data_IF_138532749999
#
_entry.id   IF_138532749999
#
_cell.length_a   1.000
_cell.length_b   1.000
_cell.length_c   1.000
_cell.angle_alpha   90.00
_cell.angle_beta   90.00
_cell.angle_gamma   90.00
#
_symmetry.space_group_name_H-M   'P 1'
#
loop_
_entity.id
_entity.type
_entity.pdbx_description
1 polymer ?
#
# COMPACT_ATOMS: atom_id res chain seq x y z
N UNK A 1 31.58 -62.68 16.38
CA UNK A 1 31.27 -61.56 17.13
C UNK A 1 30.90 -60.49 16.71
N UNK A 2 30.29 -59.94 16.83
CA UNK A 2 29.57 -58.33 16.45
C UNK A 2 30.53 -57.16 16.75
N UNK A 3 30.44 -55.95 15.88
CA UNK A 3 30.40 -54.70 16.47
C UNK A 3 30.01 -53.80 15.90
N UNK A 4 28.58 -53.39 16.76
CA UNK A 4 27.38 -52.22 16.03
C UNK A 4 27.91 -50.86 16.83
N UNK A 5 28.53 -50.11 16.52
CA UNK A 5 28.24 -48.76 16.60
C UNK A 5 29.15 -47.94 15.47
N UNK A 6 28.18 -47.15 15.04
CA UNK A 6 27.99 -46.01 14.43
C UNK A 6 26.93 -45.47 13.49
N UNK A 7 25.78 -45.30 14.31
CA UNK A 7 24.80 -44.80 14.00
C UNK A 7 24.12 -43.78 14.58
N UNK A 8 25.20 -42.21 14.35
CA UNK A 8 24.67 -41.29 14.61
C UNK A 8 24.43 -39.90 14.01
N UNK A 9 23.16 -39.97 13.99
CA UNK A 9 22.53 -38.36 13.09
C UNK A 9 23.00 -37.80 12.05
N UNK A 10 22.35 -38.38 11.05
CA UNK A 10 21.45 -37.71 9.85
C UNK A 10 21.19 -36.59 10.02
N UNK A 11 20.75 -36.43 11.35
CA UNK A 11 19.95 -34.98 12.06
C UNK A 11 20.24 -33.23 12.16
N UNK A 12 21.45 -33.73 12.44
CA UNK A 12 22.10 -32.88 13.08
C UNK A 12 22.57 -31.56 11.97
N UNK A 13 23.29 -31.95 10.60
CA UNK A 13 23.05 -31.14 9.03
C UNK A 13 22.03 -30.34 9.00
N UNK A 14 20.96 -31.14 8.97
CA UNK A 14 19.52 -30.80 8.70
C UNK A 14 19.14 -29.42 9.36
N UNK A 15 19.37 -29.53 10.75
CA UNK A 15 18.97 -28.25 11.29
C UNK A 15 20.25 -27.42 11.62
N UNK A 16 20.96 -27.97 11.13
CA UNK A 16 22.36 -26.18 10.99
C UNK A 16 21.73 -25.68 9.55
N UNK A 17 21.51 -26.52 8.74
CA UNK A 17 21.04 -26.21 6.97
C UNK A 17 19.93 -25.09 7.43
N UNK A 18 18.84 -25.55 8.32
CA UNK A 18 17.91 -24.81 8.69
C UNK A 18 17.92 -23.30 9.13
N UNK A 19 19.33 -23.45 10.09
CA UNK A 19 19.34 -22.12 11.46
C UNK A 19 20.10 -21.30 10.32
N UNK A 20 20.84 -21.55 9.20
CA UNK A 20 21.38 -20.36 8.23
C UNK A 20 20.71 -20.05 6.86
N UNK A 21 19.58 -20.82 6.93
CA UNK A 21 18.80 -20.50 6.13
C UNK A 21 17.55 -19.46 6.65
N UNK A 22 17.64 -19.70 8.46
CA UNK A 22 16.95 -18.89 8.84
C UNK A 22 17.08 -17.22 9.26
N UNK A 23 19.13 -17.08 9.23
CA UNK A 23 19.93 -16.46 9.48
C UNK A 23 19.79 -15.38 7.94
N UNK A 24 19.38 -15.68 6.99
CA UNK A 24 19.29 -14.92 5.86
C UNK A 24 17.63 -14.37 5.49
N UNK A 25 17.35 -13.86 6.61
CA UNK A 25 16.20 -12.85 6.48
C UNK A 25 16.23 -12.05 5.24
N UNK A 26 14.86 -12.08 5.25
CA UNK A 26 14.63 -10.42 4.02
C UNK A 26 15.36 -9.36 4.35
N UNK A 27 16.60 -9.14 4.21
CA UNK A 27 17.48 -8.09 4.03
C UNK A 27 17.89 -7.87 2.46
N UNK A 28 16.05 -7.62 1.31
CA UNK A 28 16.79 -6.99 0.37
C UNK A 28 15.57 -5.59 0.59
N UNK A 29 15.64 -5.33 1.60
CA UNK A 29 15.15 -3.65 1.71
C UNK A 29 16.13 -3.10 0.67
N UNK A 30 15.62 -2.99 -0.55
CA UNK A 30 16.87 -2.26 -1.49
C UNK A 30 16.55 -0.50 -1.08
N UNK A 31 17.51 -0.16 -0.27
CA UNK A 31 18.12 0.98 0.02
C UNK A 31 17.95 1.75 -1.27
N UNK A 32 17.09 1.97 -1.78
CA UNK A 32 16.89 3.02 -3.19
C UNK A 32 17.50 4.36 -2.76
N UNK A 33 18.36 5.06 -3.62
CA UNK A 33 19.42 5.71 -3.24
C UNK A 33 18.52 6.81 -2.37
N UNK A 34 18.87 7.59 -1.56
CA UNK A 34 18.13 8.60 -1.31
C UNK A 34 18.34 10.07 -2.39
N UNK A 35 16.30 9.94 -2.28
CA UNK A 35 15.83 11.19 -3.26
C UNK A 35 15.22 10.60 -4.68
N UNK A 36 15.71 8.83 -5.03
CA UNK A 36 14.35 8.53 -5.65
C UNK A 36 13.43 7.56 -5.05
N UNK A 37 12.17 7.80 -5.55
CA UNK A 37 11.42 7.03 -5.11
C UNK A 37 11.82 5.62 -5.09
N UNK A 38 10.48 5.03 -3.92
CA UNK A 38 10.51 3.53 -4.02
C UNK A 38 9.53 2.79 -5.29
N UNK A 39 10.07 2.01 -5.86
CA UNK A 39 9.40 0.79 -6.64
C UNK A 39 7.72 1.53 -6.51
N UNK A 40 7.29 1.01 -5.41
CA UNK A 40 5.78 1.28 -4.81
C UNK A 40 5.56 2.20 -4.75
N UNK A 41 6.12 3.37 -4.45
CA UNK A 41 5.80 4.96 -4.48
C UNK A 41 5.67 5.45 -5.69
N UNK A 42 6.80 5.00 -6.91
CA UNK A 42 6.19 5.40 -8.16
C UNK A 42 5.16 4.87 -8.58
N UNK A 43 5.07 3.63 -8.32
CA UNK A 43 3.90 2.78 -9.05
C UNK A 43 2.30 3.73 -8.02
N UNK A 44 2.16 4.02 -6.91
CA UNK A 44 1.05 4.45 -5.99
C UNK A 44 1.17 5.63 -6.96
N UNK A 45 2.06 7.12 -7.54
CA UNK A 45 1.97 8.30 -8.29
C UNK A 45 1.31 8.01 -9.78
N UNK A 46 1.78 6.81 -10.15
CA UNK A 46 1.25 6.42 -11.35
C UNK A 46 -0.28 6.40 -11.43
N UNK A 47 -0.59 4.91 -10.26
CA UNK A 47 -1.65 4.85 -10.25
C UNK A 47 -2.56 6.35 -9.54
N UNK A 48 -2.37 7.18 -9.17
CA UNK A 48 -2.90 8.70 -8.20
C UNK A 48 -3.17 9.41 -9.33
N UNK A 49 -2.30 9.44 -10.17
CA UNK A 49 -2.33 10.43 -11.70
C UNK A 49 -3.69 9.54 -12.29
N UNK A 50 -3.46 8.29 -12.79
CA UNK A 50 -4.67 7.97 -13.62
C UNK A 50 -6.04 8.04 -12.87
N UNK A 51 -5.95 7.70 -11.49
CA UNK A 51 -7.47 7.82 -10.85
C UNK A 51 -8.09 9.05 -11.16
N UNK A 52 -6.90 10.21 -10.22
CA UNK A 52 -7.56 11.56 -10.77
C UNK A 52 -7.82 11.71 -12.23
N UNK A 53 -7.27 11.44 -13.33
CA UNK A 53 -7.71 11.75 -14.49
C UNK A 53 -9.15 10.84 -14.71
N UNK A 54 -8.90 9.49 -14.55
CA UNK A 54 -10.55 9.16 -15.00
C UNK A 54 -11.71 9.64 -13.82
N UNK A 55 -11.33 10.08 -12.80
CA UNK A 55 -12.64 11.14 -11.87
C UNK A 55 -12.62 11.90 -12.60
N UNK A 56 -11.88 13.20 -13.25
CA UNK A 56 -11.97 13.90 -13.92
C UNK A 56 -12.71 13.55 -15.63
N UNK A 57 -12.17 12.91 -16.28
CA UNK A 57 -12.76 12.11 -17.63
C UNK A 57 -14.61 11.95 -17.29
N UNK A 58 -14.72 11.16 -16.29
CA UNK A 58 -16.25 10.94 -15.72
C UNK A 58 -16.67 11.86 -15.31
N UNK A 59 -16.49 12.91 -14.73
CA UNK A 59 -17.16 14.11 -14.09
C UNK A 59 -16.95 14.43 -12.60
N UNK A 60 -16.49 13.05 -11.91
CA UNK A 60 -16.58 13.29 -10.19
C UNK A 60 -15.11 13.75 -9.54
N UNK A 61 -14.96 15.00 -9.93
CA UNK A 61 -14.04 15.43 -9.21
C UNK A 61 -14.14 15.10 -7.74
N UNK A 62 -15.18 15.15 -6.44
CA UNK A 62 -15.33 14.84 -5.38
C UNK A 62 -14.44 13.99 -5.17
N UNK A 63 -14.43 12.86 -5.84
CA UNK A 63 -13.81 11.78 -5.50
C UNK A 63 -12.58 11.41 -5.62
N UNK A 64 -11.87 12.81 -6.25
CA UNK A 64 -10.16 13.24 -5.93
C UNK A 64 -9.76 13.53 -4.68
N UNK A 65 -10.87 13.52 -3.78
CA UNK A 65 -10.26 13.82 -2.46
C UNK A 65 -10.35 12.79 -1.07
N UNK A 66 -10.29 11.66 -1.86
CA UNK A 66 -10.60 10.58 -1.14
C UNK A 66 -9.68 9.85 -1.93
N UNK A 67 -9.05 9.88 -3.12
CA UNK A 67 -7.67 9.19 -3.01
C UNK A 67 -6.52 9.43 -1.88
N UNK A 68 -5.99 8.39 -1.38
CA UNK A 68 -4.82 8.04 -0.37
C UNK A 68 -3.20 8.16 -1.11
N UNK A 69 -2.96 8.94 -1.75
CA UNK A 69 -1.86 9.16 -2.77
C UNK A 69 -0.67 9.42 -2.06
N UNK A 70 -0.55 9.82 -1.04
CA UNK A 70 0.50 10.40 -0.10
C UNK A 70 0.81 9.21 0.84
N UNK A 71 0.10 7.87 0.86
CA UNK A 71 0.27 6.85 1.52
C UNK A 71 1.92 6.03 1.44
N UNK A 72 2.17 6.32 0.36
CA UNK A 72 3.10 5.56 -0.09
C UNK A 72 3.53 4.10 -0.87
N UNK A 73 2.13 3.34 -0.37
CA UNK A 73 1.45 2.43 0.04
C UNK A 73 0.57 1.53 -1.07
N UNK A 74 0.86 1.04 -2.26
CA UNK A 74 -0.64 0.43 -3.05
C UNK A 74 -1.32 0.17 -2.29
N UNK A 75 -1.43 -0.63 -1.28
CA UNK A 75 -2.98 -1.42 -0.29
C UNK A 75 -3.72 -0.23 0.30
N UNK A 76 -3.38 0.99 0.65
CA UNK A 76 -4.04 2.22 0.95
C UNK A 76 -4.53 2.37 -0.08
N UNK A 77 -3.92 2.82 -1.14
CA UNK A 77 -4.74 3.48 -2.57
C UNK A 77 -5.50 2.34 -3.11
N UNK A 78 -5.56 0.97 -2.88
CA UNK A 78 -6.47 0.35 -3.27
C UNK A 78 -7.74 0.08 -2.30
N UNK A 79 -6.95 0.31 -1.45
CA UNK A 79 -8.18 1.03 -0.18
C UNK A 79 -9.09 1.75 -0.68
N UNK A 80 -8.81 2.93 -1.16
CA UNK A 80 -9.15 4.23 -1.45
C UNK A 80 -10.01 4.68 -2.55
N UNK A 81 -9.71 3.25 -3.23
CA UNK A 81 -10.33 2.74 -5.29
C UNK A 81 -11.25 2.25 -4.80
N UNK A 82 -11.66 1.00 -3.64
CA UNK A 82 -12.51 -0.08 -3.50
C UNK A 82 -14.01 0.29 -3.78
N UNK A 83 -14.16 1.53 -2.62
CA UNK A 83 -15.45 2.02 -2.45
C UNK A 83 -16.20 2.94 -3.29
N UNK A 84 -15.30 3.25 -4.76
CA UNK A 84 -15.64 3.95 -5.82
C UNK A 84 -16.81 3.48 -6.81
N UNK A 85 -17.74 4.21 -6.87
CA UNK A 85 -19.30 3.89 -8.20
C UNK A 85 -18.61 3.96 -9.67
N UNK A 86 -17.12 4.05 -10.06
CA UNK A 86 -16.71 4.30 -11.10
C UNK A 86 -15.87 2.98 -11.30
N UNK A 87 -16.16 1.57 -10.11
CA UNK A 87 -15.62 0.45 -10.94
C UNK A 87 -13.79 0.67 -10.90
N UNK A 88 -13.32 1.53 -10.74
CA UNK A 88 -11.70 1.82 -11.31
C UNK A 88 -10.55 0.42 -10.50
N UNK A 89 -11.33 0.22 -9.64
CA UNK A 89 -10.78 -0.74 -8.50
C UNK A 89 -10.52 -2.19 -9.35
N UNK A 90 -11.84 -2.53 -9.54
CA UNK A 90 -12.27 -4.06 -10.28
C UNK A 90 -11.88 -3.95 -12.13
N UNK A 91 -11.77 -2.75 -12.26
CA UNK A 91 -11.82 -2.70 -14.08
C UNK A 91 -10.56 -2.43 -14.77
N UNK A 92 -9.95 -1.79 -13.76
CA UNK A 92 -8.68 -1.25 -14.43
C UNK A 92 -7.15 -1.35 -13.56
N UNK A 93 -7.36 -1.38 -11.65
CA UNK A 93 -6.62 -1.42 -11.07
C UNK A 93 -6.21 -3.23 -10.83
N UNK A 94 -7.33 -3.59 -10.13
CA UNK A 94 -6.80 -5.38 -9.83
C UNK A 94 -6.57 -5.98 -10.97
N UNK A 95 -6.96 -6.14 -12.38
CA UNK A 95 -6.45 -6.85 -13.30
C UNK A 95 -4.80 -6.42 -14.20
N UNK A 96 -4.64 -5.32 -13.26
CA UNK A 96 -3.14 -5.09 -14.31
C UNK A 96 -2.03 -5.00 -12.70
N UNK A 97 -2.33 -4.83 -11.60
CA UNK A 97 -1.95 -4.82 -10.26
C UNK A 97 -1.34 -6.04 -9.75
N UNK A 98 -2.99 -6.55 -9.36
CA UNK A 98 -2.80 -7.44 -8.58
C UNK A 98 -2.84 -8.91 -8.89
N UNK A 99 -2.87 -8.79 -10.21
CA UNK A 99 -2.60 -10.49 -11.38
C UNK A 99 -1.17 -10.13 -11.63
N UNK A 100 -0.67 -8.88 -11.36
CA UNK A 100 1.18 -8.72 -11.51
C UNK A 100 1.91 -9.68 -12.77
N UNK A 101 1.16 -10.02 -13.76
CA UNK A 101 1.59 -10.92 -15.16
C UNK A 101 2.24 -9.67 -16.03
N UNK A 102 1.95 -8.77 -16.08
CA UNK A 102 2.70 -7.35 -16.75
C UNK A 102 4.18 -7.06 -16.14
N UNK A 103 4.69 -8.00 -15.16
CA UNK A 103 5.89 -7.55 -14.09
C UNK A 103 6.86 -8.93 -14.52
N UNK A 104 6.51 -10.11 -15.18
CA UNK A 104 6.91 -11.26 -15.09
C UNK A 104 8.05 -10.98 -16.33
N UNK A 105 8.84 -11.59 -15.90
CA UNK A 105 10.57 -11.06 -16.44
C UNK A 105 11.03 -10.05 -16.42
N UNK A 106 10.60 -8.72 -15.77
CA UNK A 106 11.06 -7.79 -15.60
C UNK A 106 11.88 -7.41 -14.47
N UNK A 107 13.18 -7.29 -14.83
CA UNK A 107 14.28 -7.43 -13.55
C UNK A 107 14.45 -5.75 -13.35
N UNK A 108 14.27 -4.78 -14.21
CA UNK A 108 14.51 -2.93 -13.54
C UNK A 108 13.52 -2.86 -13.34
N UNK A 109 13.49 -1.83 -12.47
CA UNK A 109 12.75 -0.92 -11.65
C UNK A 109 11.30 0.42 -13.22
N UNK A 110 12.70 1.19 -13.86
CA UNK A 110 11.99 1.66 -14.87
C UNK A 110 11.58 0.52 -15.94
N UNK A 111 11.49 -0.30 -16.66
CA UNK A 111 11.06 -1.31 -17.10
C UNK A 111 10.02 -2.05 -16.82
N UNK A 112 9.59 -1.99 -15.19
CA UNK A 112 7.90 -2.34 -14.43
C UNK A 112 7.38 -1.56 -14.60
N UNK A 113 7.77 0.10 -14.51
CA UNK A 113 7.07 1.45 -14.54
C UNK A 113 6.63 1.08 -16.05
N UNK A 114 6.98 1.41 -16.90
CA UNK A 114 7.03 1.83 -17.89
C UNK A 114 6.08 0.69 -18.90
N UNK A 115 5.91 -0.73 -18.15
CA UNK A 115 4.94 -1.72 -17.89
C UNK A 115 3.84 -1.25 -18.13
N UNK A 116 3.91 -1.21 -16.53
CA UNK A 116 2.66 -0.06 -15.91
C UNK A 116 1.85 0.87 -16.81
N UNK A 117 2.63 1.83 -17.38
CA UNK A 117 2.27 2.75 -17.66
C UNK A 117 1.44 2.09 -19.32
N UNK A 118 1.92 1.40 -19.89
CA UNK A 118 1.54 0.75 -20.80
C UNK A 118 0.34 -0.06 -20.78
N UNK A 119 0.04 -0.82 -20.11
CA UNK A 119 -0.71 -1.70 -19.75
C UNK A 119 -2.00 -0.70 -19.31
N UNK A 120 -1.90 0.18 -18.23
CA UNK A 120 -2.80 0.96 -17.99
C UNK A 120 -3.69 2.06 -19.45
N UNK A 121 -2.59 2.63 -20.10
CA UNK A 121 -2.74 3.46 -21.11
C UNK A 121 -3.53 2.01 -22.69
N UNK A 122 -3.05 1.41 -22.07
CA UNK A 122 -3.53 0.38 -23.05
C UNK A 122 -5.45 0.04 -22.90
N UNK A 123 -5.39 -0.32 -21.51
CA UNK A 123 -6.72 -0.27 -20.98
C UNK A 123 -7.80 0.53 -21.23
N UNK A 124 -6.89 1.97 -20.92
CA UNK A 124 -7.82 3.11 -20.89
C UNK A 124 -8.30 3.23 -22.41
N UNK A 125 -7.48 3.00 -23.33
CA UNK A 125 -7.68 3.61 -25.28
C UNK A 125 -9.07 2.62 -25.68
N UNK A 126 -8.89 1.48 -24.92
CA UNK A 126 -9.88 0.22 -25.15
C UNK A 126 -11.03 0.02 -24.62
N UNK A 127 -11.46 1.05 -23.89
CA UNK A 127 -12.63 1.73 -23.45
C UNK A 127 -13.88 2.38 -24.28
N UNK A 128 -14.72 1.85 -24.82
CA UNK A 128 -15.21 2.09 -25.93
C UNK A 128 -16.03 3.64 -25.90
N UNK A 129 -16.01 4.15 -24.53
CA UNK A 129 -16.57 5.69 -24.25
C UNK A 129 -14.94 6.99 -24.45
N UNK A 130 -13.85 6.11 -24.71
CA UNK A 130 -12.60 6.94 -25.40
C UNK A 130 -12.82 6.81 -26.51
N UNK A 131 -13.24 5.59 -27.43
CA UNK A 131 -12.79 5.92 -28.87
C UNK A 131 -13.96 6.17 -29.57
N UNK A 132 -15.17 6.79 -28.51
CA UNK A 132 -16.06 7.38 -29.30
C UNK A 132 -15.91 8.74 -29.35
N UNK A 133 -14.70 9.39 -28.56
CA UNK A 133 -14.65 10.79 -28.21
C UNK A 133 -13.31 11.10 -28.88
N UNK A 134 -12.81 12.19 -29.76
CA UNK A 134 -11.58 12.52 -29.56
C UNK A 134 -10.88 13.30 -29.06
N UNK A 135 -12.13 14.24 -28.44
CA UNK A 135 -10.98 15.07 -27.03
C UNK A 135 -10.65 14.03 -25.89
N UNK A 136 -11.41 13.24 -25.64
CA UNK A 136 -11.14 12.09 -24.64
C UNK A 136 -9.86 11.23 -24.83
N UNK A 137 -9.76 10.54 -26.27
CA UNK A 137 -8.55 10.31 -26.71
C UNK A 137 -7.35 11.20 -26.40
N UNK A 138 -7.19 12.92 -26.83
CA UNK A 138 -6.37 13.41 -26.99
C UNK A 138 -5.97 13.98 -25.17
N UNK A 139 -7.03 13.94 -24.17
CA UNK A 139 -6.52 13.97 -22.80
C UNK A 139 -6.09 12.59 -22.45
N UNK A 140 -5.93 11.45 -22.98
CA UNK A 140 -5.44 10.22 -22.59
C UNK A 140 -3.93 10.19 -23.13
N UNK A 141 -3.89 11.02 -24.25
CA UNK A 141 -2.77 11.33 -24.89
C UNK A 141 -1.46 12.24 -23.91
N UNK A 142 -2.16 13.09 -23.12
CA UNK A 142 -1.61 13.67 -22.42
C UNK A 142 -1.38 13.08 -20.94
N UNK A 143 -1.98 12.20 -20.92
CA UNK A 143 -1.81 11.61 -19.52
C UNK A 143 -0.58 10.25 -20.29
N UNK A 144 -0.66 9.85 -21.07
CA UNK A 144 0.96 8.93 -21.52
C UNK A 144 2.02 9.65 -21.75
N UNK A 145 1.90 10.56 -21.93
CA UNK A 145 3.21 11.99 -21.99
C UNK A 145 3.51 11.91 -20.08
N UNK A 146 2.81 12.73 -19.64
CA UNK A 146 2.79 12.98 -17.94
C UNK A 146 3.54 11.73 -17.31
N UNK A 147 2.79 10.56 -17.55
CA UNK A 147 3.26 8.86 -17.11
C UNK A 147 4.35 8.64 -17.23
N UNK A 148 4.94 8.91 -19.12
CA UNK A 148 6.29 8.54 -19.41
C UNK A 148 7.11 9.33 -19.02
N UNK A 149 6.87 10.61 -18.97
CA UNK A 149 7.95 11.22 -18.75
C UNK A 149 8.26 11.44 -16.65
N UNK A 150 7.53 11.29 -16.32
CA UNK A 150 7.24 10.70 -14.52
C UNK A 150 8.26 9.39 -14.32
N UNK A 151 8.35 8.43 -15.40
CA UNK A 151 8.83 7.22 -15.47
C UNK A 151 10.24 7.21 -15.71
N UNK A 152 10.76 8.65 -16.61
CA UNK A 152 12.17 8.62 -16.96
C UNK A 152 12.71 9.38 -16.32
N UNK A 153 12.03 10.80 -15.71
CA UNK A 153 12.26 11.85 -14.40
C UNK A 153 12.65 11.42 -13.10
N UNK A 154 11.65 10.82 -12.91
CA UNK A 154 11.03 9.97 -11.22
C UNK A 154 10.59 11.60 -10.59
N UNK A 155 10.52 12.46 -11.51
CA UNK A 155 9.57 13.98 -10.82
C UNK A 155 7.91 13.76 -10.98
N UNK A 156 7.49 13.53 -9.11
CA UNK A 156 5.55 12.97 -9.72
C UNK A 156 5.11 14.19 -10.13
N UNK A 157 4.24 13.49 -11.20
CA UNK A 157 3.07 14.19 -12.33
C UNK A 157 2.39 15.27 -11.30
N UNK A 158 3.00 16.69 -11.90
CA UNK A 158 2.43 17.45 -10.94
C UNK A 158 1.11 17.51 -10.61
N UNK A 159 0.48 17.35 -9.50
CA UNK A 159 -0.49 18.02 -8.77
C UNK A 159 0.18 19.31 -8.81
N UNK A 160 -0.95 20.19 -9.40
CA UNK A 160 -1.09 21.05 -9.05
C UNK A 160 -1.61 21.53 -7.43
N UNK A 161 -0.56 21.75 -7.32
CA UNK A 161 -0.21 22.37 -5.01
C UNK A 161 -1.89 23.17 -5.38
N UNK A 162 -2.56 22.95 -4.38
CA UNK A 162 -3.80 23.48 -4.23
C UNK A 162 -2.98 24.84 -3.53
N UNK A 163 -3.48 25.75 -4.32
CA UNK A 163 -2.45 26.80 -3.99
C UNK A 163 -3.44 27.41 -2.54
N UNK A 164 -1.63 27.79 -1.41
CA UNK A 164 -2.65 28.24 -0.08
C UNK A 164 -3.33 29.43 -0.46
N UNK A 165 -4.71 29.53 -0.32
CA UNK A 165 -5.75 30.84 -0.48
C UNK A 165 -4.99 31.33 0.61
N UNK A 166 -3.96 32.43 -0.13
CA UNK A 166 -2.90 33.80 0.67
C UNK A 166 -4.30 34.38 0.15
N UNK A 167 -5.23 35.11 0.89
CA UNK A 167 -5.64 36.73 0.79
C UNK A 167 -5.69 37.90 0.12
N UNK A 168 -6.77 37.85 -0.20
CA UNK A 168 -6.36 39.25 -0.66
C UNK A 168 -5.86 40.45 -0.04
N UNK A 169 -4.78 40.90 -0.04
CA UNK A 169 -4.40 42.21 0.15
C UNK A 169 -2.94 43.00 -0.60
N UNK A 170 -3.19 43.82 -1.46
CA UNK A 170 -2.86 45.41 -1.65
C UNK A 170 -1.28 45.10 -2.08
N UNK A 171 -1.05 45.53 -3.93
CA UNK A 171 0.44 46.18 -3.55
C UNK A 171 0.69 47.01 -2.36
N UNK A 172 2.06 47.50 -2.18
CA UNK A 172 2.95 48.45 -2.82
C UNK A 172 4.61 47.99 -2.91
N UNK A 173 5.06 48.70 -3.26
CA UNK A 173 6.90 48.40 -3.90
C UNK A 173 7.52 49.17 -2.98
N UNK A 174 8.79 48.53 -3.44
CA UNK A 174 9.93 49.55 -2.53
C UNK A 174 11.30 48.84 -2.32
N UNK A 175 12.50 48.97 -2.57
CA UNK A 175 13.67 48.53 -2.18
C UNK A 175 14.83 48.96 -1.35
N UNK A 176 16.05 48.37 -1.14
CA UNK A 176 17.22 48.49 -1.05
C UNK A 176 17.62 48.99 0.06
N UNK A 177 19.35 48.49 -0.28
CA UNK A 177 20.80 48.46 0.71
C UNK A 177 20.44 47.89 1.97
N UNK A 178 21.82 46.91 2.51
CA UNK A 178 23.13 47.06 2.38
C UNK A 178 23.81 48.15 3.84
N UNK A 179 24.35 47.66 4.26
CA UNK A 179 25.66 47.94 5.78
C UNK A 179 26.12 46.52 5.72
N UNK A 180 27.05 46.81 5.29
CA UNK A 180 28.63 46.27 5.82
C UNK A 180 29.47 47.12 6.78
N UNK A 181 29.92 46.12 7.41
CA UNK A 181 30.69 46.94 8.17
C UNK A 181 31.43 46.29 9.54
N UNK A 182 32.49 45.56 9.27
CA UNK A 182 33.78 45.04 9.91
C UNK A 182 34.20 45.50 11.39
N UNK A 183 34.35 43.83 12.04
CA UNK A 183 35.74 43.90 12.76
C UNK A 183 36.17 44.22 14.08
N UNK A 184 36.69 43.03 14.54
CA UNK A 184 38.44 43.53 15.72
C UNK A 184 37.38 42.89 16.91
N UNK A 185 37.89 42.16 17.84
CA UNK A 185 39.09 41.46 18.29
C UNK A 185 39.72 40.60 18.75
N UNK A 186 40.71 39.19 18.27
CA UNK A 186 40.91 38.14 19.40
C UNK A 186 41.93 38.97 20.09
N UNK A 187 42.13 38.20 21.31
CA UNK A 187 43.15 36.97 21.27
C UNK A 187 42.94 36.11 22.59
N UNK A 188 43.51 35.13 22.47
CA UNK A 188 43.94 33.82 23.37
C UNK A 188 43.19 33.55 24.76
N UNK A 189 43.39 32.60 25.17
CA UNK A 189 43.94 31.37 24.74
C UNK A 189 43.73 30.16 25.94
N UNK A 190 43.31 28.99 25.66
CA UNK A 190 44.24 27.67 26.52
C UNK A 190 43.87 26.49 25.90
N UNK A 191 44.50 25.44 25.42
CA UNK A 191 44.09 24.29 24.81
C UNK A 191 44.39 23.03 26.66
N UNK A 192 43.44 21.98 26.01
CA UNK A 192 43.77 20.68 26.69
C UNK A 192 42.77 20.34 28.06
N UNK A 193 42.59 19.43 27.70
CA UNK A 193 43.01 17.70 27.44
C UNK A 193 41.42 17.15 27.70
N UNK A 194 41.33 16.01 26.48
CA UNK A 194 40.11 15.13 26.15
C UNK A 194 40.25 14.06 27.09
N UNK A 195 38.65 13.83 27.03
CA UNK A 195 38.42 12.65 28.05
C UNK A 195 37.20 12.02 27.65
N UNK A 196 36.91 10.93 26.88
CA UNK A 196 35.37 10.03 26.43
C UNK A 196 34.24 10.28 27.55
N UNK A 197 33.28 10.46 27.45
CA UNK A 197 32.50 10.62 28.48
C UNK A 197 31.33 9.39 27.91
N UNK A 198 31.99 8.21 28.81
CA UNK A 198 30.77 7.19 28.97
C UNK A 198 29.30 7.14 29.37
N UNK A 199 28.49 6.89 28.41
CA UNK A 199 27.35 6.32 28.46
C UNK A 199 26.75 5.01 28.73
N UNK A 200 26.30 4.89 30.12
CA UNK A 200 26.11 3.43 30.52
C UNK A 200 24.75 3.47 31.58
N UNK A 201 23.82 3.88 31.30
CA UNK A 201 22.62 3.12 32.14
C UNK A 201 22.12 2.78 31.07
N UNK A 202 21.83 2.83 29.65
CA UNK A 202 20.58 2.60 28.30
C UNK A 202 20.89 1.31 28.10
N UNK A 203 22.57 0.69 28.23
CA UNK A 203 22.42 -0.66 27.59
C UNK A 203 22.23 -1.68 28.27
N UNK A 204 21.73 -1.73 29.91
CA UNK A 204 21.28 -2.74 30.45
C UNK A 204 19.37 -2.56 29.99
N UNK A 205 19.04 -1.82 29.59
CA UNK A 205 17.50 -1.53 29.15
C UNK A 205 17.30 -2.42 27.86
N UNK A 206 18.07 -1.91 26.78
CA UNK A 206 18.44 -2.66 25.70
C UNK A 206 18.20 -3.83 25.64
N UNK A 207 19.10 -4.33 26.81
CA UNK A 207 19.17 -5.96 27.08
C UNK A 207 18.33 -6.78 27.48
N UNK A 208 17.44 -6.22 28.80
CA UNK A 208 16.22 -7.16 28.65
C UNK A 208 14.83 -6.78 28.10
N UNK A 209 14.84 -5.30 27.21
CA UNK A 209 13.92 -5.16 26.07
C UNK A 209 13.90 -6.01 24.92
N UNK A 210 15.16 -5.80 24.35
CA UNK A 210 15.44 -6.62 23.07
C UNK A 210 14.73 -8.24 23.24
N UNK A 211 15.08 -9.20 23.96
CA UNK A 211 14.69 -10.66 24.06
C UNK A 211 13.60 -10.36 24.16
N UNK A 212 12.52 -9.04 25.39
CA UNK A 212 11.18 -9.58 25.60
C UNK A 212 10.36 -9.13 24.05
N UNK A 213 10.98 -7.98 23.34
CA UNK A 213 10.50 -7.41 22.01
C UNK A 213 9.91 -8.46 20.94
N UNK A 214 11.53 -9.50 21.36
CA UNK A 214 11.60 -10.36 20.33
C UNK A 214 10.66 -11.39 20.69
N UNK A 215 10.51 -11.93 21.82
CA UNK A 215 9.05 -13.15 22.29
C UNK A 215 8.05 -12.30 21.73
N UNK A 216 7.48 -10.94 22.14
CA UNK A 216 6.43 -10.34 21.46
C UNK A 216 6.09 -10.63 20.15
N UNK A 217 7.00 -9.73 19.41
CA UNK A 217 7.38 -10.26 17.69
C UNK A 217 6.83 -11.53 17.12
N UNK A 218 7.54 -12.37 18.16
CA UNK A 218 7.13 -14.05 17.59
C UNK A 218 6.28 -14.72 17.68
N UNK A 219 5.19 -14.48 19.38
CA UNK A 219 3.95 -14.19 19.66
C UNK A 219 2.83 -13.66 18.42
N UNK A 220 2.87 -12.34 18.12
CA UNK A 220 1.94 -11.59 17.24
C UNK A 220 2.45 -12.15 15.78
N UNK A 221 3.68 -12.91 15.66
CA UNK A 221 3.65 -13.73 14.11
C UNK A 221 2.79 -14.89 14.30
N UNK A 222 3.10 -15.83 15.20
CA UNK A 222 2.13 -17.06 15.46
C UNK A 222 0.83 -17.25 15.41
N UNK A 223 0.11 -15.96 16.11
CA UNK A 223 -1.18 -15.54 16.23
C UNK A 223 -1.62 -15.06 15.01
N UNK A 224 -0.95 -13.86 14.29
CA UNK A 224 -0.80 -14.30 12.92
C UNK A 224 -0.78 -14.87 11.86
N UNK A 225 -0.76 -15.84 11.91
CA UNK A 225 -0.56 -16.85 11.56
C UNK A 225 -1.99 -17.88 11.14
N UNK A 226 -2.06 -18.24 12.99
CA UNK A 226 -2.96 -19.05 13.42
C UNK A 226 -4.18 -18.05 13.16
N UNK A 227 -4.44 -16.78 13.17
CA UNK A 227 -5.71 -16.36 12.59
C UNK A 227 -5.65 -16.25 11.14
N UNK A 228 -5.18 -16.29 10.31
CA UNK A 228 -4.74 -16.27 8.54
C UNK A 228 -5.12 -17.83 8.23
N UNK A 229 -4.62 -18.96 9.17
CA UNK A 229 -4.83 -20.06 8.81
C UNK A 229 -6.58 -20.11 9.24
N UNK A 230 -6.66 -19.87 10.17
CA UNK A 230 -8.46 -20.12 10.77
C UNK A 230 -8.97 -19.55 9.65
N UNK A 231 -8.81 -18.11 8.96
CA UNK A 231 -10.21 -17.46 8.23
C UNK A 231 -9.75 -18.14 6.69
N UNK A 232 -8.42 -18.40 6.61
CA UNK A 232 -8.62 -19.15 5.62
C UNK A 232 -9.38 -20.72 5.31
N UNK A 233 -9.89 -21.41 6.65
CA UNK A 233 -10.41 -22.90 6.80
C UNK A 233 -12.26 -22.51 7.18
N UNK A 234 -12.23 -21.21 7.41
CA UNK A 234 -13.39 -20.44 7.67
C UNK A 234 -14.61 -20.34 6.14
N UNK A 235 -13.31 -19.90 5.11
CA UNK A 235 -13.52 -18.94 3.90
C UNK A 235 -13.71 -20.55 2.93
N UNK A 236 -12.70 -21.47 3.39
CA UNK A 236 -13.03 -22.42 2.18
C UNK A 236 -14.09 -23.50 2.72
N UNK A 237 -14.38 -23.41 4.33
CA UNK A 237 -15.61 -24.28 4.46
C UNK A 237 -16.94 -23.16 4.14
N UNK A 238 -17.11 -21.98 4.53
CA UNK A 238 -18.20 -20.70 3.59
C UNK A 238 -18.18 -21.66 2.21
N UNK A 239 -16.78 -21.43 1.49
CA UNK A 239 -17.06 -21.62 -0.34
C UNK A 239 -17.73 -23.33 0.10
N UNK A 240 -17.42 -24.04 0.82
CA UNK A 240 -17.30 -25.76 0.35
C UNK A 240 -18.92 -25.72 0.83
N UNK A 241 -19.77 -25.03 2.12
CA UNK A 241 -20.82 -25.19 2.14
C UNK A 241 -21.53 -24.43 0.86
N UNK A 242 -21.29 -23.06 0.38
CA UNK A 242 -22.37 -22.28 -0.51
C UNK A 242 -21.99 -23.38 -1.71
N UNK A 243 -20.68 -23.91 -2.24
CA UNK A 243 -21.13 -25.11 -3.06
C UNK A 243 -21.93 -26.33 -3.17
N UNK A 244 -21.84 -27.13 -1.56
CA UNK A 244 -22.41 -28.13 -1.19
C UNK A 244 -24.11 -27.79 -1.40
N UNK A 245 -24.03 -26.49 -1.32
CA UNK A 245 -26.33 -25.33 -0.98
C UNK A 245 -26.46 -25.83 -2.68
N UNK A 246 -25.70 -26.19 -3.62
CA UNK A 246 -26.37 -26.26 -5.01
C UNK A 246 -26.49 -25.61 -5.29
N UNK A 247 -26.43 -24.03 -5.49
CA UNK A 247 -26.59 -23.05 -6.44
C UNK A 247 -25.28 -22.55 -6.66
N UNK A 248 -24.71 -22.73 -7.88
CA UNK A 248 -24.34 -21.20 -8.97
C UNK A 248 -25.27 -20.23 -8.95
N UNK A 249 -24.79 -19.15 -9.76
CA UNK A 249 -25.19 -17.51 -9.88
C UNK A 249 -26.50 -17.85 -10.85
N UNK A 250 -27.19 -18.59 -10.36
CA UNK A 250 -28.48 -18.96 -11.47
C UNK A 250 -29.52 -17.88 -10.28
N UNK A 251 -30.35 -17.50 -10.99
CA UNK A 251 -31.11 -16.35 -10.21
C UNK A 251 -32.51 -17.43 -8.89
N UNK A 252 -32.18 -16.87 -7.83
CA UNK A 252 -32.96 -17.03 -6.60
C UNK A 252 -34.54 -17.33 -7.43
N UNK A 253 -35.25 -18.54 -7.59
CA UNK A 253 -36.53 -18.14 -8.37
C UNK A 253 -37.30 -17.44 -7.13
N UNK A 254 -38.58 -16.68 -7.66
CA UNK A 254 -39.41 -16.04 -6.69
C UNK A 254 -39.81 -16.89 -5.31
N UNK A 255 -40.16 -17.95 -6.13
CA UNK A 255 -40.30 -18.57 -4.53
C UNK A 255 -39.30 -18.54 -3.17
N UNK A 256 -38.40 -19.04 -3.90
CA UNK A 256 -37.07 -18.85 -2.79
C UNK A 256 -36.59 -17.53 -2.34
N UNK A 257 -36.77 -16.21 -3.10
CA UNK A 257 -36.62 -14.54 -2.30
C UNK A 257 -37.68 -14.67 -1.22
N UNK A 258 -39.04 -14.89 -1.98
CA UNK A 258 -40.03 -15.18 -0.99
C UNK A 258 -39.48 -16.18 0.31
N UNK A 259 -38.98 -17.13 0.33
CA UNK A 259 -38.68 -17.72 1.63
C UNK A 259 -37.84 -17.47 2.22
N UNK A 260 -36.62 -17.20 1.65
CA UNK A 260 -35.84 -16.03 2.44
C UNK A 260 -36.63 -14.55 3.51
N UNK A 261 -36.93 -13.77 2.37
CA UNK A 261 -38.00 -13.11 2.84
C UNK A 261 -38.68 -12.92 4.46
N UNK A 262 -39.38 -14.19 4.28
CA UNK A 262 -40.11 -14.62 5.27
C UNK A 262 -39.25 -14.72 6.63
N UNK A 263 -38.10 -16.09 6.21
CA UNK A 263 -37.00 -16.36 7.12
C UNK A 263 -36.62 -14.98 7.86
N UNK A 264 -36.11 -13.97 6.69
CA UNK A 264 -35.50 -12.96 7.53
C UNK A 264 -36.79 -11.81 8.30
N UNK A 265 -37.73 -11.72 7.86
CA UNK A 265 -39.13 -11.31 8.86
C UNK A 265 -39.42 -11.92 10.29
N UNK A 266 -39.08 -13.39 10.15
CA UNK A 266 -38.97 -14.06 11.09
C UNK A 266 -38.23 -13.57 12.46
N UNK A 267 -36.67 -13.56 11.81
CA UNK A 267 -35.67 -13.35 12.78
C UNK A 267 -35.72 -12.21 13.20
N UNK A 268 -36.07 -10.48 12.31
CA UNK A 268 -35.97 -9.56 12.24
C UNK A 268 -37.08 -9.40 13.69
N UNK A 269 -38.41 -9.79 13.39
CA UNK A 269 -39.45 -10.07 14.23
C UNK A 269 -38.70 -10.86 16.05
N UNK A 270 -37.88 -11.50 15.88
CA UNK A 270 -37.52 -12.31 17.06
C UNK A 270 -36.53 -11.23 18.10
N UNK A 271 -35.77 -10.80 16.93
CA UNK A 271 -34.80 -9.85 17.29
C UNK A 271 -35.55 -8.84 18.29
N UNK A 272 -36.64 -8.13 16.93
CA UNK A 272 -37.25 -6.93 17.94
C UNK A 272 -37.54 -6.96 19.62
N UNK A 273 -38.10 -8.15 19.22
CA UNK A 273 -38.69 -9.20 20.82
C UNK A 273 -37.71 -8.90 21.73
N UNK A 274 -36.35 -9.63 21.54
CA UNK A 274 -35.18 -10.00 22.18
C UNK A 274 -34.88 -8.28 22.55
N UNK A 275 -34.86 -7.20 21.65
CA UNK A 275 -34.29 -5.97 21.96
C UNK A 275 -35.39 -4.88 22.29
N UNK A 276 -37.09 -5.25 22.42
CA UNK A 276 -37.41 -4.34 22.79
C UNK A 276 -37.68 -3.92 24.23
N UNK A 277 -38.30 -2.83 24.87
CA UNK A 277 -37.66 -2.13 25.84
C UNK A 277 -38.29 -2.88 27.21
N UNK A 278 -37.57 -2.98 27.89
CA UNK A 278 -37.63 -2.78 28.99
C UNK A 278 -38.24 -1.51 29.75
N UNK A 279 -39.78 -1.52 30.16
CA UNK A 279 -40.16 -0.39 30.27
C UNK A 279 -41.39 -0.74 31.04
N UNK A 280 -41.49 0.74 32.13
CA UNK A 280 -41.35 0.81 33.15
C UNK A 280 -41.13 0.14 34.25
#
# INVERSE_FOLDING_TARGET
MPHPFFRLLPGLGLALGLLLAALAGPAARAQTPLGQPSLDEAKVQIWCATARYVYADLGHPRLQSTLRCESGSLPALAASLRPDSLRIYSLLYAPIEERGRIYQGLQDNHARLAALVRAIVGKLRASPARQRSPARLAGLHELEKKLTDYVETGLPPATVAAAPQAETETSLSGPAEAAEATAATAPAASAGPGGPRATAPVALLDRLLAPLALTFSLLSLVLYVLLRLSLGRTLRQLRRAATQAGRGPAELSAAQRQQVEELVARRVAEALRTTGPAAP
#
